data_IF_786598165903
#
_entry.id   IF_786598165903
#
_cell.length_a   1.000
_cell.length_b   1.000
_cell.length_c   1.000
_cell.angle_alpha   90.00
_cell.angle_beta   90.00
_cell.angle_gamma   90.00
#
_symmetry.space_group_name_H-M   'P 1'
#
loop_
_entity.id
_entity.type
_entity.pdbx_description
1 polymer ?
#
# COMPACT_ATOMS: atom_id res chain seq x y z
N UNK A 1 0.94 -23.56 -1.59
CA UNK A 1 1.40 -24.68 -2.46
C UNK A 1 1.64 -24.30 -3.72
N UNK A 2 0.60 -23.11 -4.22
CA UNK A 2 0.57 -22.75 -6.15
C UNK A 2 2.17 -21.91 -6.10
N UNK A 3 2.59 -21.91 -5.26
CA UNK A 3 4.12 -20.80 -5.52
C UNK A 3 5.18 -21.71 -6.02
N UNK A 4 4.99 -22.81 -5.08
CA UNK A 4 6.13 -24.38 -4.93
C UNK A 4 6.06 -24.78 -5.83
N UNK A 5 4.83 -24.90 -6.49
CA UNK A 5 4.43 -25.83 -8.30
C UNK A 5 5.31 -25.49 -9.29
N UNK A 6 4.68 -23.55 -9.10
CA UNK A 6 5.00 -22.88 -10.10
C UNK A 6 6.89 -22.61 -10.24
N UNK A 7 7.54 -22.85 -9.25
CA UNK A 7 8.63 -22.29 -9.20
C UNK A 7 9.70 -24.24 -9.50
N UNK A 8 8.96 -25.26 -9.46
CA UNK A 8 9.39 -26.55 -9.40
C UNK A 8 9.38 -27.04 -11.49
N UNK A 9 8.07 -26.41 -11.61
CA UNK A 9 7.78 -26.43 -12.93
C UNK A 9 9.26 -25.22 -13.90
N UNK A 10 9.22 -24.35 -13.00
CA UNK A 10 10.46 -23.30 -13.59
C UNK A 10 11.70 -23.84 -13.66
N UNK A 11 11.68 -25.10 -13.03
CA UNK A 11 13.26 -25.52 -12.86
C UNK A 11 13.34 -26.29 -14.02
N UNK A 12 12.60 -27.63 -14.11
CA UNK A 12 12.21 -28.05 -15.45
C UNK A 12 11.99 -27.50 -16.56
N UNK A 13 11.28 -26.64 -16.96
CA UNK A 13 11.18 -25.94 -17.97
C UNK A 13 9.69 -26.94 -18.92
N UNK A 14 9.59 -26.09 -19.85
CA UNK A 14 8.48 -26.58 -20.67
C UNK A 14 9.93 -27.73 -21.46
N UNK A 15 9.33 -29.02 -21.85
CA UNK A 15 9.84 -29.73 -22.78
C UNK A 15 11.56 -30.83 -22.28
N UNK A 16 11.20 -30.09 -20.70
CA UNK A 16 12.28 -30.66 -19.96
C UNK A 16 13.80 -29.61 -20.23
N UNK A 17 13.61 -28.66 -21.42
CA UNK A 17 14.55 -27.92 -21.59
C UNK A 17 16.16 -27.43 -20.67
N UNK A 18 14.90 -26.71 -19.82
CA UNK A 18 15.72 -25.61 -18.80
C UNK A 18 16.53 -27.40 -17.92
N UNK A 19 16.15 -28.30 -17.47
CA UNK A 19 16.99 -29.42 -16.41
C UNK A 19 18.08 -29.84 -17.63
N UNK A 20 17.59 -30.15 -18.87
CA UNK A 20 18.17 -30.76 -19.58
C UNK A 20 19.35 -29.83 -20.10
N UNK A 21 19.36 -28.30 -19.88
CA UNK A 21 20.68 -27.37 -20.52
C UNK A 21 21.45 -27.63 -18.47
N UNK A 22 20.36 -27.43 -17.50
CA UNK A 22 21.11 -28.11 -16.52
C UNK A 22 22.56 -28.75 -16.68
N UNK A 23 22.09 -30.04 -16.49
CA UNK A 23 22.86 -31.39 -17.10
C UNK A 23 24.09 -31.05 -17.72
N UNK A 24 23.66 -30.69 -18.96
CA UNK A 24 24.87 -30.60 -20.04
C UNK A 24 25.73 -29.30 -20.14
N UNK A 25 25.50 -28.28 -18.71
CA UNK A 25 26.32 -26.99 -18.90
C UNK A 25 27.54 -27.50 -17.62
N UNK A 26 26.42 -28.73 -16.77
CA UNK A 26 27.50 -28.69 -15.38
C UNK A 26 27.70 -30.59 -15.36
N UNK A 27 27.67 -30.92 -16.46
CA UNK A 27 28.09 -32.64 -16.33
C UNK A 27 27.41 -33.23 -15.72
N UNK A 28 26.03 -33.05 -14.67
CA UNK A 28 25.64 -33.27 -13.97
C UNK A 28 24.67 -34.15 -14.45
N UNK A 29 23.45 -35.33 -13.50
CA UNK A 29 22.91 -35.78 -13.86
C UNK A 29 21.77 -35.10 -12.75
N UNK A 30 20.45 -34.72 -13.06
CA UNK A 30 19.22 -34.01 -11.92
C UNK A 30 18.16 -34.73 -12.27
N UNK A 31 17.95 -34.85 -11.13
CA UNK A 31 16.12 -35.80 -11.02
C UNK A 31 15.45 -34.47 -9.72
N UNK A 32 14.01 -34.58 -10.38
CA UNK A 32 13.36 -33.33 -9.63
C UNK A 32 12.05 -34.21 -9.10
N UNK A 33 12.38 -35.11 -8.38
CA UNK A 33 10.98 -35.74 -7.44
C UNK A 33 10.50 -34.98 -6.38
N UNK A 34 9.30 -35.17 -6.62
CA UNK A 34 8.70 -34.32 -5.51
C UNK A 34 8.84 -32.84 -4.63
N UNK A 35 9.12 -33.04 -3.91
CA UNK A 35 9.66 -31.89 -3.25
C UNK A 35 11.99 -31.66 -2.76
N UNK A 36 12.15 -32.37 -3.46
CA UNK A 36 13.41 -33.02 -3.72
C UNK A 36 14.00 -32.45 -4.94
N UNK A 37 15.63 -32.48 -5.09
CA UNK A 37 16.14 -32.53 -6.04
C UNK A 37 17.38 -33.29 -5.78
N UNK A 38 17.74 -34.20 -6.83
CA UNK A 38 18.84 -35.36 -6.15
C UNK A 38 19.89 -35.07 -7.40
N UNK A 39 20.67 -35.27 -7.43
CA UNK A 39 21.51 -34.86 -8.23
C UNK A 39 23.54 -35.68 -8.26
N UNK A 40 23.47 -35.86 -9.67
CA UNK A 40 24.92 -37.00 -9.21
C UNK A 40 25.95 -36.04 -10.42
N UNK A 41 26.93 -36.05 -10.33
CA UNK A 41 28.33 -35.56 -10.96
C UNK A 41 29.76 -34.88 -10.72
N UNK A 42 30.24 -34.31 -10.83
CA UNK A 42 31.21 -33.86 -10.78
C UNK A 42 31.22 -33.15 -9.37
N UNK A 43 31.99 -32.35 -8.40
CA UNK A 43 31.70 -31.31 -7.41
C UNK A 43 31.91 -30.64 -7.47
N UNK A 44 32.34 -29.47 -8.93
CA UNK A 44 32.37 -28.42 -9.48
C UNK A 44 30.93 -28.01 -10.00
N UNK A 45 30.28 -29.13 -10.84
CA UNK A 45 28.87 -28.99 -11.20
C UNK A 45 27.94 -29.23 -10.11
N UNK A 46 27.85 -30.01 -9.00
CA UNK A 46 27.02 -30.42 -8.07
C UNK A 46 26.60 -28.77 -6.83
N UNK A 47 28.32 -28.12 -6.83
CA UNK A 47 28.35 -27.00 -6.29
C UNK A 47 26.91 -25.71 -7.36
N UNK A 48 27.52 -25.70 -8.57
CA UNK A 48 26.96 -24.68 -9.39
C UNK A 48 25.60 -25.25 -9.28
N UNK A 49 25.03 -26.50 -9.41
CA UNK A 49 23.38 -26.99 -9.39
C UNK A 49 22.80 -27.11 -7.97
N UNK A 50 23.43 -27.04 -7.07
CA UNK A 50 22.91 -26.45 -5.93
C UNK A 50 22.59 -25.10 -5.84
N UNK A 51 23.72 -23.93 -6.86
CA UNK A 51 23.25 -22.87 -5.97
C UNK A 51 22.22 -22.37 -7.26
N UNK A 52 21.69 -23.10 -8.66
CA UNK A 52 20.76 -23.03 -8.98
C UNK A 52 19.49 -23.24 -9.20
N UNK A 53 19.32 -24.05 -7.73
CA UNK A 53 18.11 -24.76 -7.35
C UNK A 53 17.60 -24.15 -6.26
N UNK A 54 18.62 -23.40 -5.32
CA UNK A 54 18.53 -22.53 -3.96
C UNK A 54 17.91 -21.10 -4.96
N UNK A 55 18.45 -20.56 -5.80
CA UNK A 55 18.25 -19.87 -6.27
C UNK A 55 17.11 -19.53 -6.94
N UNK A 56 16.63 -20.52 -7.54
CA UNK A 56 15.22 -20.69 -8.14
C UNK A 56 13.96 -20.92 -7.58
N UNK A 57 14.48 -21.75 -5.94
CA UNK A 57 13.49 -21.42 -4.90
C UNK A 57 13.59 -20.11 -4.48
N UNK A 58 14.61 -19.20 -4.11
CA UNK A 58 14.44 -17.77 -3.64
C UNK A 58 13.57 -16.66 -4.61
N UNK A 59 13.00 -17.38 -5.69
CA UNK A 59 12.69 -16.80 -6.97
C UNK A 59 13.41 -16.17 -7.65
N UNK A 60 14.72 -16.37 -7.80
CA UNK A 60 15.32 -15.72 -9.75
C UNK A 60 15.19 -16.85 -10.12
N UNK A 61 15.09 -16.80 -11.85
CA UNK A 61 14.65 -17.56 -12.95
C UNK A 61 16.24 -18.46 -13.06
N UNK A 62 16.11 -19.82 -13.21
CA UNK A 62 16.76 -20.21 -13.69
C UNK A 62 17.76 -20.24 -14.58
N UNK A 63 17.27 -19.84 -16.06
CA UNK A 63 17.59 -18.91 -16.86
C UNK A 63 18.86 -18.07 -16.98
N UNK A 64 18.73 -17.15 -15.88
CA UNK A 64 19.76 -16.15 -15.40
C UNK A 64 20.98 -17.24 -15.26
N UNK A 65 20.98 -18.03 -14.30
CA UNK A 65 22.24 -18.79 -13.80
C UNK A 65 22.54 -19.34 -15.50
N UNK A 66 22.06 -19.78 -16.09
CA UNK A 66 21.89 -20.77 -17.19
C UNK A 66 22.78 -19.65 -18.27
N UNK A 67 22.75 -18.59 -18.59
CA UNK A 67 23.25 -17.51 -19.21
C UNK A 67 24.74 -17.47 -18.59
N UNK A 68 25.03 -17.39 -17.31
CA UNK A 68 25.92 -16.62 -16.86
C UNK A 68 27.09 -18.30 -17.15
N UNK A 69 26.05 -19.91 -16.56
CA UNK A 69 26.89 -20.73 -16.81
C UNK A 69 27.65 -20.81 -18.23
N UNK A 70 26.52 -20.38 -19.51
CA UNK A 70 27.07 -20.19 -20.65
C UNK A 70 27.87 -19.68 -20.91
N UNK A 71 28.18 -18.18 -21.17
CA UNK A 71 29.40 -17.33 -20.62
C UNK A 71 30.45 -18.05 -20.47
N UNK A 72 30.18 -18.59 -19.23
CA UNK A 72 31.67 -19.13 -18.60
C UNK A 72 32.55 -20.24 -18.63
N UNK A 73 31.49 -21.13 -19.89
CA UNK A 73 32.09 -22.16 -20.11
C UNK A 73 32.12 -22.03 -21.78
N UNK A 74 32.09 -20.58 -22.58
CA UNK A 74 32.72 -20.30 -23.82
C UNK A 74 33.88 -19.56 -23.24
N UNK A 75 34.00 -18.80 -21.79
CA UNK A 75 35.13 -18.14 -21.74
C UNK A 75 36.58 -18.98 -20.95
N UNK A 76 36.01 -19.73 -20.66
CA UNK A 76 36.81 -21.12 -20.11
C UNK A 76 37.78 -21.96 -21.48
N UNK A 77 36.63 -21.91 -22.81
CA UNK A 77 37.79 -22.46 -23.97
C UNK A 77 38.88 -21.43 -24.46
N UNK A 78 38.96 -20.48 -23.69
CA UNK A 78 39.72 -19.34 -24.75
C UNK A 78 40.86 -18.86 -23.77
N UNK A 79 42.20 -18.82 -24.04
CA UNK A 79 43.45 -18.95 -23.25
C UNK A 79 43.83 -17.43 -23.06
N UNK A 80 43.37 -16.74 -23.89
CA UNK A 80 43.44 -15.29 -23.80
C UNK A 80 43.02 -14.83 -22.35
N UNK A 81 42.01 -14.91 -21.86
CA UNK A 81 41.14 -14.73 -20.67
C UNK A 81 41.37 -15.55 -19.95
N UNK A 82 42.00 -16.27 -19.35
CA UNK A 82 42.47 -17.56 -18.18
C UNK A 82 42.37 -16.92 -17.56
N UNK A 83 43.08 -15.63 -17.37
CA UNK A 83 43.73 -15.24 -15.90
C UNK A 83 42.92 -13.77 -15.54
N UNK A 84 42.24 -13.44 -16.25
CA UNK A 84 41.19 -11.60 -16.02
C UNK A 84 39.94 -12.30 -15.22
N UNK A 85 39.24 -11.75 -14.10
CA UNK A 85 38.15 -11.20 -13.75
C UNK A 85 36.80 -11.48 -14.66
N UNK A 86 36.36 -12.38 -14.69
CA UNK A 86 35.58 -12.46 -16.03
C UNK A 86 34.04 -11.58 -15.11
N UNK A 87 33.83 -11.20 -13.87
CA UNK A 87 32.54 -10.83 -13.36
C UNK A 87 31.81 -9.47 -14.46
N UNK A 88 33.18 -8.57 -15.14
CA UNK A 88 32.82 -7.52 -16.29
C UNK A 88 31.93 -7.90 -17.23
N UNK A 89 31.89 -9.31 -17.82
CA UNK A 89 31.00 -9.52 -18.60
C UNK A 89 30.16 -10.87 -18.24
N UNK A 90 29.94 -11.01 -16.74
CA UNK A 90 28.93 -11.77 -16.46
C UNK A 90 27.43 -10.93 -16.38
N UNK A 91 26.15 -11.56 -16.99
CA UNK A 91 25.10 -10.72 -16.78
C UNK A 91 24.67 -10.53 -15.21
N UNK A 92 24.78 -9.34 -14.82
CA UNK A 92 24.00 -9.45 -13.05
C UNK A 92 22.48 -8.99 -13.35
N UNK A 93 21.51 -9.67 -12.83
CA UNK A 93 20.75 -9.61 -12.74
C UNK A 93 20.13 -9.11 -11.83
N UNK A 94 19.98 -8.20 -11.57
CA UNK A 94 19.81 -6.73 -10.15
C UNK A 94 18.06 -7.33 -10.43
N UNK A 95 17.09 -7.38 -9.15
CA UNK A 95 15.98 -7.22 -8.88
C UNK A 95 15.18 -5.77 -9.02
N UNK A 96 15.07 -5.04 -10.14
CA UNK A 96 13.98 -4.30 -10.67
C UNK A 96 13.21 -3.85 -9.22
N UNK A 97 13.13 -3.52 -7.91
CA UNK A 97 12.60 -3.14 -7.21
C UNK A 97 11.98 -1.66 -7.63
N UNK A 98 10.69 -1.14 -7.74
CA UNK A 98 10.25 -0.01 -7.76
C UNK A 98 10.51 0.42 -6.40
N UNK A 99 11.63 1.14 -5.97
CA UNK A 99 11.99 1.32 -4.14
C UNK A 99 10.25 2.00 -3.32
N UNK A 100 9.98 2.65 -4.02
CA UNK A 100 8.61 3.49 -3.72
C UNK A 100 7.56 3.09 -4.84
N UNK A 101 6.58 2.27 -3.96
CA UNK A 101 5.19 2.18 -4.52
C UNK A 101 4.73 3.69 -3.91
N UNK A 102 4.32 4.67 -5.15
CA UNK A 102 3.44 5.35 -4.66
C UNK A 102 2.20 5.33 -3.52
N UNK A 103 1.84 5.75 -2.14
CA UNK A 103 1.14 5.97 -1.16
C UNK A 103 -0.24 6.61 -1.45
N UNK A 104 -1.26 5.77 -1.59
CA UNK A 104 -2.64 6.56 -1.55
C UNK A 104 -2.55 7.70 -1.07
N UNK A 105 -3.06 9.04 -1.72
CA UNK A 105 -3.73 10.36 -0.49
C UNK A 105 -4.49 9.35 0.57
N UNK A 106 -5.38 8.77 0.11
CA UNK A 106 -6.15 8.37 1.65
C UNK A 106 -5.84 6.70 1.67
N UNK A 107 -5.07 6.59 2.77
CA UNK A 107 -4.51 5.23 3.42
C UNK A 107 -5.61 4.68 4.32
N UNK A 108 -6.16 3.71 3.85
CA UNK A 108 -7.61 2.89 4.65
C UNK A 108 -6.80 2.15 5.41
N UNK A 109 -6.81 2.58 6.67
CA UNK A 109 -6.77 2.04 8.61
C UNK A 109 -7.83 0.59 8.24
N UNK A 110 -7.04 -0.27 8.62
CA UNK A 110 -7.49 -1.52 8.68
C UNK A 110 -8.37 -1.53 10.53
N UNK A 111 -10.00 -2.07 9.95
CA UNK A 111 -10.68 -1.96 11.00
C UNK A 111 -9.93 -3.26 12.34
N UNK A 112 -10.79 -2.82 13.12
CA UNK A 112 -10.02 -4.02 14.57
C UNK A 112 -10.97 -4.93 14.02
N UNK A 113 -10.14 -6.40 14.41
CA UNK A 113 -10.80 -7.50 14.38
C UNK A 113 -11.84 -7.62 15.45
N UNK A 114 -12.96 -7.32 14.91
CA UNK A 114 -14.30 -8.38 15.84
C UNK A 114 -14.61 -9.78 15.18
N UNK A 115 -14.94 -10.49 16.52
CA UNK A 115 -15.24 -12.19 16.32
C UNK A 115 -16.51 -11.98 16.04
N UNK A 116 -17.27 -10.78 16.22
CA UNK A 116 -18.38 -11.25 15.96
C UNK A 116 -18.94 -10.46 14.63
N UNK A 117 -19.54 -10.71 13.81
CA UNK A 117 -19.93 -10.34 12.11
C UNK A 117 -20.64 -9.34 12.78
N UNK A 118 -20.74 -8.20 12.06
CA UNK A 118 -21.79 -6.63 12.32
C UNK A 118 -22.89 -7.30 12.12
N UNK A 119 -24.05 -6.41 12.66
CA UNK A 119 -25.53 -7.12 12.81
C UNK A 119 -25.51 -6.74 10.91
N UNK A 120 -26.60 -8.00 10.44
CA UNK A 120 -27.79 -7.41 9.43
C UNK A 120 -27.95 -5.90 9.37
N UNK A 121 -28.09 -5.33 8.00
CA UNK A 121 -28.84 -4.09 7.28
C UNK A 121 -29.81 -4.15 8.08
N UNK A 122 -30.85 -3.69 8.35
CA UNK A 122 -32.10 -3.98 8.68
C UNK A 122 -32.75 -3.59 7.25
N UNK A 123 -34.10 -4.43 6.95
CA UNK A 123 -35.27 -4.35 5.74
C UNK A 123 -35.63 -2.77 6.02
N UNK A 124 -35.87 -2.26 5.42
CA UNK A 124 -36.58 -1.08 5.06
C UNK A 124 -38.27 -1.11 5.67
N UNK A 125 -38.20 -2.47 5.87
CA UNK A 125 -40.35 -2.90 6.39
C UNK A 125 -39.85 -2.71 8.18
N UNK A 126 -38.69 -3.09 8.41
CA UNK A 126 -38.36 -3.79 9.82
C UNK A 126 -37.73 -1.88 10.62
N UNK A 127 -37.34 -1.06 9.97
CA UNK A 127 -36.85 0.57 10.11
C UNK A 127 -37.88 1.24 10.33
N UNK A 128 -38.97 0.98 9.47
CA UNK A 128 -40.32 1.45 9.37
C UNK A 128 -41.33 0.76 10.79
N UNK A 129 -41.46 -0.40 10.97
CA UNK A 129 -41.93 -0.99 12.03
C UNK A 129 -41.63 -0.29 13.69
N UNK A 130 -39.72 -0.10 13.53
CA UNK A 130 -39.24 0.12 14.90
C UNK A 130 -39.52 2.15 14.58
N UNK A 131 -39.38 2.45 13.79
CA UNK A 131 -40.27 3.86 13.72
C UNK A 131 -41.67 4.00 13.99
N UNK A 132 -41.96 3.15 14.09
CA UNK A 132 -43.53 3.02 14.47
C UNK A 132 -44.38 3.70 12.91
N UNK A 133 -44.11 3.94 11.99
CA UNK A 133 -44.86 4.94 10.84
C UNK A 133 -45.00 3.50 9.83
N UNK A 134 -44.77 2.43 10.20
CA UNK A 134 -45.87 1.26 9.58
C UNK A 134 -46.66 1.06 9.57
N UNK A 135 -47.36 1.32 10.91
CA UNK A 135 -49.00 1.09 10.95
C UNK A 135 -50.12 2.66 10.78
N UNK A 136 -49.14 3.94 10.32
CA UNK A 136 -49.94 4.62 10.55
C UNK A 136 -50.45 4.83 8.93
N UNK A 137 -51.71 5.04 8.67
CA UNK A 137 -52.53 5.34 7.60
C UNK A 137 -51.43 5.99 6.85
N UNK A 138 -51.91 6.73 5.20
CA UNK A 138 -51.68 7.37 4.66
C UNK A 138 -51.22 8.68 4.69
N UNK A 139 -52.64 9.10 5.11
CA UNK A 139 -53.44 10.41 5.39
C UNK A 139 -53.02 10.72 7.09
N UNK A 140 -52.59 9.75 7.76
CA UNK A 140 -52.21 10.24 9.09
C UNK A 140 -50.73 11.00 8.65
N UNK A 141 -49.90 9.91 7.98
CA UNK A 141 -48.66 10.13 7.42
C UNK A 141 -47.97 11.82 6.69
N UNK A 142 -49.13 12.00 6.01
CA UNK A 142 -49.55 12.85 5.13
C UNK A 142 -49.38 14.34 5.86
N UNK A 143 -50.57 13.98 6.92
CA UNK A 143 -50.71 15.51 8.42
C UNK A 143 -49.25 15.23 8.82
N UNK A 144 -48.51 14.57 9.67
CA UNK A 144 -47.31 14.21 10.11
C UNK A 144 -46.63 15.08 9.51
N UNK A 145 -46.32 14.71 8.15
CA UNK A 145 -45.07 15.68 7.68
C UNK A 145 -45.79 16.94 7.67
N UNK A 146 -46.70 17.56 7.09
CA UNK A 146 -47.26 18.80 7.03
C UNK A 146 -46.76 19.71 8.46
N UNK A 147 -47.00 18.65 9.58
CA UNK A 147 -47.09 19.35 10.96
C UNK A 147 -45.44 19.64 11.15
N UNK A 148 -44.58 18.56 10.39
CA UNK A 148 -42.88 18.74 10.44
C UNK A 148 -42.92 19.84 9.57
N UNK A 149 -43.31 20.32 8.28
CA UNK A 149 -43.32 21.41 7.83
C UNK A 149 -43.27 22.72 8.22
N UNK A 150 -44.65 22.69 8.77
CA UNK A 150 -44.76 23.73 9.59
C UNK A 150 -44.48 23.97 10.50
N UNK A 151 -43.23 23.52 11.56
CA UNK A 151 -42.60 24.18 12.55
C UNK A 151 -41.40 24.02 11.93
N UNK A 152 -40.67 23.15 10.67
CA UNK A 152 -39.91 23.93 10.20
C UNK A 152 -39.75 25.07 9.43
N UNK A 153 -40.83 25.62 9.25
CA UNK A 153 -41.03 26.75 8.54
C UNK A 153 -40.99 28.18 9.92
N UNK A 154 -41.66 27.49 10.72
CA UNK A 154 -41.81 28.44 11.92
C UNK A 154 -39.98 28.95 12.57
N UNK A 155 -39.38 28.10 12.89
CA UNK A 155 -37.70 28.09 13.08
C UNK A 155 -37.19 28.89 12.40
N UNK A 156 -37.41 28.49 10.55
CA UNK A 156 -36.64 29.06 9.91
C UNK A 156 -37.28 30.60 10.09
N UNK A 157 -38.38 31.46 10.19
CA UNK A 157 -38.92 32.60 9.77
C UNK A 157 -38.47 33.62 11.33
N UNK A 158 -38.61 32.15 12.55
CA UNK A 158 -37.71 32.64 13.72
C UNK A 158 -35.63 33.13 13.36
N UNK A 159 -35.42 32.42 12.88
CA UNK A 159 -33.95 32.42 12.54
C UNK A 159 -33.81 33.43 11.83
N UNK A 160 -34.47 33.99 10.91
CA UNK A 160 -34.58 34.97 9.74
C UNK A 160 -34.64 36.07 10.41
N UNK A 161 -35.51 36.65 11.50
CA UNK A 161 -36.34 37.43 12.25
C UNK A 161 -34.68 37.85 12.94
N UNK A 162 -34.03 36.84 13.58
CA UNK A 162 -33.00 36.96 14.81
C UNK A 162 -31.58 37.81 13.99
N UNK A 163 -31.41 36.98 13.06
CA UNK A 163 -30.85 37.48 11.59
C UNK A 163 -30.82 38.69 11.68
N UNK A 164 -32.26 39.45 10.88
CA UNK A 164 -32.70 40.23 10.47
C UNK A 164 -32.36 41.32 11.96
N UNK A 165 -32.82 40.97 12.67
CA UNK A 165 -32.60 41.92 14.29
C UNK A 165 -31.47 41.92 14.78
N UNK A 166 -30.00 40.93 14.55
CA UNK A 166 -28.85 41.03 14.62
C UNK A 166 -28.42 42.27 14.06
N UNK A 167 -28.78 42.06 12.69
CA UNK A 167 -28.09 43.30 11.88
C UNK A 167 -28.55 44.71 12.24
N UNK A 168 -29.62 45.15 12.63
CA UNK A 168 -30.20 46.85 12.89
C UNK A 168 -29.28 46.83 14.90
N UNK A 169 -28.77 45.63 15.31
CA UNK A 169 -28.06 46.28 16.75
C UNK A 169 -26.28 46.63 16.10
N UNK A 170 -26.24 47.48 16.39
CA UNK A 170 -24.73 48.55 16.33
C UNK A 170 -23.39 47.32 16.76
N UNK A 171 -22.34 47.03 16.06
CA UNK A 171 -21.16 46.40 17.00
C UNK A 171 -20.77 47.20 18.29
N UNK A 172 -20.41 46.52 18.61
CA UNK A 172 -19.87 46.94 20.50
C UNK A 172 -18.66 47.82 19.71
N UNK A 173 -18.40 49.11 19.98
CA UNK A 173 -16.95 49.68 19.92
C UNK A 173 -16.14 48.97 21.07
N UNK A 174 -14.78 48.88 20.06
CA UNK A 174 -13.37 48.61 20.37
C UNK A 174 -13.72 49.47 21.53
N UNK A 175 -13.31 48.78 22.87
CA UNK A 175 -12.68 49.92 24.35
C UNK A 175 -11.39 50.28 23.36
N UNK A 176 -11.40 51.85 23.79
CA UNK A 176 -10.02 52.66 23.50
C UNK A 176 -8.90 52.05 24.38
N UNK A 177 -8.37 51.42 24.22
CA UNK A 177 -6.87 51.48 24.66
C UNK A 177 -6.04 52.50 25.17
N UNK A 178 -6.27 53.33 26.81
CA UNK A 178 -5.85 53.90 27.22
C UNK A 178 -4.51 54.37 26.98
N UNK A 179 -4.02 55.39 26.31
CA UNK A 179 -2.43 56.14 25.82
C UNK A 179 -1.70 55.82 26.94
N UNK A 180 -0.37 55.63 26.20
CA UNK A 180 0.42 55.18 27.41
C UNK A 180 1.20 56.92 27.69
N UNK A 181 1.35 57.29 28.76
CA UNK A 181 2.20 58.51 29.06
C UNK A 181 3.30 58.25 28.82
N UNK A 182 3.71 59.62 28.10
CA UNK A 182 5.18 59.52 28.03
C UNK A 182 6.22 60.33 28.92
N UNK A 183 7.36 59.70 29.76
CA UNK A 183 8.38 60.62 30.89
C UNK A 183 8.90 61.53 29.56
N UNK A 184 9.07 62.45 30.04
CA UNK A 184 10.08 63.98 29.63
C UNK A 184 10.86 63.42 30.67
N UNK A 185 11.80 63.93 30.72
CA UNK A 185 13.26 63.92 31.09
C UNK A 185 14.08 65.16 30.79
N UNK A 186 14.21 66.16 31.42
CA UNK A 186 14.63 67.61 30.98
C UNK A 186 15.38 67.84 32.42
N UNK A 187 16.94 68.08 32.54
CA UNK A 187 18.07 68.17 33.37
C UNK A 187 18.45 69.66 33.09
N UNK A 188 18.41 70.34 33.77
CA UNK A 188 19.26 71.62 34.47
C UNK A 188 19.19 72.14 35.48
N UNK A 189 20.05 72.34 36.57
CA UNK A 189 20.40 73.17 37.56
C UNK A 189 20.94 74.23 36.50
N UNK A 190 20.99 75.45 36.93
CA UNK A 190 21.41 76.11 38.65
C UNK A 190 21.19 77.45 38.62
N UNK A 191 20.95 78.37 39.72
CA UNK A 191 21.42 79.24 40.34
C UNK A 191 20.03 80.78 40.49
N UNK A 192 19.51 81.17 41.75
CA UNK A 192 19.96 81.36 42.70
C UNK A 192 19.88 81.97 43.81
#
# INVERSE_FOLDING_TARGET
RNRFIKRRQRLIGKDEVTLKTIERLTNCYVLVQGKTVAAIGPYRGLRQVRKVVEDTMRNIHPIYSLKAFMIQSEYAKREDMKDEDWKRYLPEFHKKTLSKRRKPHKIRVKKEYSVYPPPPTERKEDKLMASGQYFLTESERTRQKDSEREVRHAAAAKSRMEKRAAAFVPPPEPERAADKEQKTDDVMKSVE
#
